data_IF_903449268733
#
_entry.id   IF_903449268733
#
_cell.length_a   1.000
_cell.length_b   1.000
_cell.length_c   1.000
_cell.angle_alpha   90.00
_cell.angle_beta   90.00
_cell.angle_gamma   90.00
#
_symmetry.space_group_name_H-M   'P 1'
#
loop_
_entity.id
_entity.type
_entity.pdbx_description
1 polymer ?
#
# COMPACT_ATOMS: atom_id res chain seq x y z
N UNK A 1 37.50 6.79 -37.10
CA UNK A 1 37.55 6.43 -35.62
C UNK A 1 38.60 6.42 -34.91
N UNK A 2 38.32 7.12 -33.91
CA UNK A 2 39.64 7.63 -32.98
C UNK A 2 40.20 6.91 -31.98
N UNK A 3 41.53 6.55 -31.50
CA UNK A 3 41.42 5.98 -30.11
C UNK A 3 42.37 7.09 -29.22
N UNK A 4 41.19 7.41 -28.02
CA UNK A 4 41.64 8.89 -27.44
C UNK A 4 41.55 7.89 -25.92
N UNK A 5 42.56 7.68 -25.50
CA UNK A 5 42.77 7.14 -24.41
C UNK A 5 42.81 8.26 -23.22
N UNK A 6 43.12 9.01 -22.88
CA UNK A 6 42.10 10.14 -22.32
C UNK A 6 41.85 11.95 -22.84
N UNK A 7 41.04 12.34 -21.57
CA UNK A 7 40.74 13.94 -21.92
C UNK A 7 40.76 14.10 -20.79
N UNK A 8 42.13 15.33 -20.95
CA UNK A 8 42.53 16.03 -19.85
C UNK A 8 42.03 17.30 -19.68
N UNK A 9 41.11 17.77 -20.79
CA UNK A 9 40.45 18.45 -20.77
C UNK A 9 39.61 19.39 -21.43
N UNK A 10 38.13 19.41 -22.24
CA UNK A 10 37.51 19.97 -23.18
C UNK A 10 36.63 20.83 -23.04
N UNK A 11 36.53 21.45 -23.46
CA UNK A 11 35.48 22.76 -23.63
C UNK A 11 35.00 23.51 -24.89
N UNK A 12 33.78 23.21 -24.98
CA UNK A 12 33.16 23.80 -26.01
C UNK A 12 31.58 24.95 -25.71
N UNK A 13 31.05 25.87 -26.36
CA UNK A 13 30.31 26.16 -26.13
C UNK A 13 29.34 25.68 -26.66
N UNK A 14 29.20 24.93 -27.38
CA UNK A 14 28.10 23.73 -28.09
C UNK A 14 27.76 22.76 -27.32
N UNK A 15 27.14 21.51 -28.20
CA UNK A 15 27.31 20.12 -27.68
C UNK A 15 28.38 19.67 -28.10
N UNK A 16 29.21 18.33 -27.62
CA UNK A 16 30.75 17.44 -27.78
C UNK A 16 30.07 16.61 -27.53
N UNK A 17 30.69 15.81 -28.93
CA UNK A 17 30.75 15.04 -29.23
C UNK A 17 31.91 13.87 -29.35
N UNK A 18 32.18 12.57 -28.50
CA UNK A 18 33.35 12.16 -27.71
C UNK A 18 33.09 10.51 -28.55
N UNK A 19 33.82 10.59 -29.63
CA UNK A 19 33.90 8.95 -30.78
C UNK A 19 35.12 8.60 -30.09
N UNK A 20 35.32 7.05 -29.41
CA UNK A 20 36.70 6.07 -29.11
C UNK A 20 36.32 4.83 -29.96
N UNK A 21 37.40 4.47 -29.82
CA UNK A 21 37.45 2.65 -30.14
C UNK A 21 37.78 2.16 -28.95
N UNK A 22 38.44 2.83 -27.57
CA UNK A 22 38.90 1.67 -26.83
C UNK A 22 38.55 2.80 -25.51
N UNK A 23 38.54 2.10 -24.30
CA UNK A 23 38.47 2.95 -22.98
C UNK A 23 38.93 4.44 -22.82
N UNK A 24 38.11 5.29 -22.89
CA UNK A 24 38.81 6.69 -22.18
C UNK A 24 38.41 6.55 -20.99
N UNK A 25 39.91 7.65 -20.65
CA UNK A 25 39.86 8.61 -19.12
C UNK A 25 39.61 9.61 -19.12
N UNK A 26 38.27 10.30 -18.77
CA UNK A 26 38.47 11.53 -18.54
C UNK A 26 38.77 12.12 -17.05
N UNK A 27 40.03 12.51 -17.07
CA UNK A 27 41.07 12.92 -16.56
C UNK A 27 41.09 14.39 -15.88
N UNK A 28 40.39 15.41 -16.96
CA UNK A 28 40.04 16.88 -16.91
C UNK A 28 38.86 16.94 -17.00
N UNK A 29 38.61 18.80 -16.95
CA UNK A 29 37.40 18.72 -16.77
C UNK A 29 36.45 19.09 -18.49
N UNK A 30 35.28 18.80 -18.61
CA UNK A 30 34.56 18.75 -19.91
C UNK A 30 33.75 19.57 -19.86
N UNK A 31 33.51 20.34 -20.47
CA UNK A 31 32.33 21.43 -20.15
C UNK A 31 32.11 21.56 -21.84
N UNK A 32 30.27 21.04 -21.84
CA UNK A 32 29.54 21.67 -23.26
C UNK A 32 28.67 23.01 -22.58
N UNK A 33 28.62 23.89 -23.51
CA UNK A 33 27.35 24.45 -23.61
C UNK A 33 26.15 23.97 -23.88
N UNK A 34 26.26 22.96 -24.62
CA UNK A 34 24.93 21.64 -24.60
C UNK A 34 25.16 20.27 -24.48
N UNK A 35 24.56 19.50 -25.05
CA UNK A 35 24.69 18.18 -24.35
C UNK A 35 26.10 17.02 -24.68
N UNK A 36 26.46 16.62 -23.83
CA UNK A 36 27.79 15.87 -24.11
C UNK A 36 27.29 14.65 -24.24
N UNK A 37 27.76 13.75 -25.77
CA UNK A 37 27.38 12.82 -26.80
C UNK A 37 28.81 11.72 -26.36
N UNK A 38 28.45 10.85 -25.65
CA UNK A 38 29.82 9.98 -25.33
C UNK A 38 29.39 8.32 -26.22
N UNK A 39 30.12 7.99 -27.39
CA UNK A 39 30.11 6.98 -27.95
C UNK A 39 31.58 6.12 -27.89
N UNK A 40 31.20 4.86 -27.13
CA UNK A 40 33.02 3.99 -27.58
C UNK A 40 33.05 3.11 -27.02
N UNK A 41 34.04 2.63 -26.16
CA UNK A 41 34.19 1.25 -25.57
C UNK A 41 33.86 1.37 -24.24
N UNK A 42 34.37 2.43 -23.58
CA UNK A 42 33.99 2.52 -22.03
C UNK A 42 34.97 3.92 -21.91
N UNK A 43 34.07 4.62 -21.09
CA UNK A 43 34.36 6.14 -20.40
C UNK A 43 34.50 6.05 -18.55
N UNK A 44 35.55 6.41 -18.12
CA UNK A 44 35.38 6.55 -16.92
C UNK A 44 36.51 7.76 -16.42
N UNK A 45 35.68 8.49 -15.43
CA UNK A 45 36.46 9.54 -14.69
C UNK A 45 37.03 8.95 -14.03
N UNK A 46 38.37 9.79 -13.54
CA UNK A 46 39.59 9.46 -12.88
C UNK A 46 40.31 10.86 -12.91
N UNK A 47 40.17 11.62 -11.30
CA UNK A 47 40.92 12.64 -11.02
C UNK A 47 39.67 13.22 -10.79
N UNK A 48 39.98 14.82 -11.39
CA UNK A 48 39.11 16.34 -10.86
C UNK A 48 38.77 16.86 -12.37
N UNK A 49 37.75 15.54 -13.04
CA UNK A 49 37.30 15.73 -14.37
C UNK A 49 36.09 15.98 -13.67
N UNK A 50 35.03 17.14 -13.66
CA UNK A 50 33.75 17.40 -13.35
C UNK A 50 33.34 17.88 -15.44
N UNK A 51 32.17 16.64 -15.40
CA UNK A 51 31.46 17.10 -16.51
C UNK A 51 30.26 17.98 -16.54
N UNK A 52 30.12 18.87 -17.09
CA UNK A 52 28.95 20.12 -16.99
C UNK A 52 28.43 20.32 -18.37
N UNK A 53 27.21 20.10 -18.49
CA UNK A 53 26.91 19.46 -19.61
C UNK A 53 25.05 20.30 -19.62
N UNK A 54 24.51 20.64 -20.54
CA UNK A 54 22.73 20.89 -20.36
C UNK A 54 22.25 19.40 -20.56
N UNK A 55 23.04 18.31 -20.88
CA UNK A 55 22.69 16.99 -21.43
C UNK A 55 23.45 15.83 -21.23
N UNK A 56 23.01 15.06 -20.78
CA UNK A 56 24.15 13.68 -21.45
C UNK A 56 23.62 12.35 -22.21
N UNK A 57 24.37 12.17 -23.58
CA UNK A 57 23.67 11.07 -23.97
C UNK A 57 24.94 9.97 -24.48
N UNK A 58 24.48 8.77 -24.89
CA UNK A 58 25.58 8.17 -25.37
C UNK A 58 25.51 6.58 -25.83
N UNK A 59 26.14 5.55 -26.14
CA UNK A 59 25.98 4.59 -26.22
C UNK A 59 27.76 3.84 -26.33
N UNK A 60 27.81 3.21 -25.35
CA UNK A 60 28.99 2.19 -25.19
C UNK A 60 28.76 0.98 -24.77
N UNK A 61 29.86 0.19 -25.36
CA UNK A 61 29.85 -1.18 -25.45
C UNK A 61 30.28 -2.04 -23.90
N UNK A 62 30.67 -1.29 -23.39
CA UNK A 62 31.28 -1.77 -21.84
C UNK A 62 30.55 -0.73 -20.51
N UNK A 63 31.25 -0.26 -19.92
CA UNK A 63 31.07 0.09 -18.27
C UNK A 63 31.23 1.98 -18.87
N UNK A 64 30.06 2.95 -17.88
CA UNK A 64 30.16 3.65 -17.88
C UNK A 64 30.37 4.71 -16.53
N UNK A 65 32.02 4.93 -15.86
CA UNK A 65 31.94 5.42 -15.25
C UNK A 65 31.64 6.98 -14.86
N UNK A 66 31.21 7.34 -14.28
CA UNK A 66 30.62 9.36 -14.40
C UNK A 66 30.98 9.37 -12.69
N UNK A 67 32.02 9.09 -11.51
CA UNK A 67 31.79 9.47 -10.59
C UNK A 67 32.19 10.42 -9.71
N UNK A 68 32.54 11.55 -10.95
CA UNK A 68 33.47 12.61 -10.25
C UNK A 68 32.03 13.26 -9.57
N UNK A 69 32.06 14.81 -9.81
CA UNK A 69 31.12 15.80 -8.70
C UNK A 69 30.38 16.59 -10.32
N UNK A 70 29.89 15.78 -10.77
CA UNK A 70 29.26 16.20 -12.32
C UNK A 70 28.06 17.25 -11.77
N UNK A 71 27.50 18.05 -13.14
CA UNK A 71 26.75 19.02 -13.23
C UNK A 71 25.69 19.04 -14.58
N UNK A 72 24.85 17.80 -14.45
CA UNK A 72 24.31 17.31 -15.97
C UNK A 72 22.68 17.76 -15.75
N UNK A 73 22.36 18.79 -16.48
CA UNK A 73 20.91 18.92 -16.42
C UNK A 73 19.38 18.01 -17.05
N UNK A 74 19.94 17.09 -17.61
CA UNK A 74 19.36 16.01 -18.37
C UNK A 74 20.05 14.67 -18.92
N UNK A 75 19.88 13.85 -18.48
CA UNK A 75 19.71 12.08 -19.27
C UNK A 75 19.14 11.98 -20.44
N UNK A 76 19.28 12.19 -21.46
CA UNK A 76 19.05 11.10 -22.96
C UNK A 76 19.33 9.99 -22.71
N UNK A 77 18.77 9.83 -23.91
CA UNK A 77 18.91 8.47 -24.75
C UNK A 77 20.74 7.93 -24.07
N UNK A 78 20.65 6.56 -22.89
CA UNK A 78 22.06 6.37 -22.93
C UNK A 78 22.14 4.72 -22.60
N UNK A 79 22.50 4.07 -23.29
CA UNK A 79 23.12 3.07 -23.23
C UNK A 79 24.87 2.58 -22.76
N UNK A 80 24.71 1.32 -21.86
CA UNK A 80 25.98 0.60 -21.48
C UNK A 80 26.21 -0.80 -21.55
N UNK A 81 27.42 -1.52 -22.16
CA UNK A 81 27.07 -2.90 -22.23
C UNK A 81 27.55 -3.54 -20.75
N UNK A 82 27.72 -2.67 -19.90
CA UNK A 82 28.03 -3.09 -18.39
C UNK A 82 27.45 -1.45 -17.91
N UNK A 83 27.86 -1.64 -16.32
CA UNK A 83 27.20 -0.60 -15.07
C UNK A 83 27.43 0.73 -15.71
N UNK A 84 26.47 1.73 -15.00
CA UNK A 84 26.58 2.78 -15.59
C UNK A 84 26.20 3.62 -13.96
N UNK A 85 27.76 4.36 -13.60
CA UNK A 85 27.60 5.04 -12.31
C UNK A 85 27.49 6.78 -12.71
N UNK A 86 26.97 7.01 -12.39
CA UNK A 86 26.68 8.58 -12.28
C UNK A 86 26.42 9.53 -10.84
N UNK A 87 27.48 10.53 -10.65
CA UNK A 87 27.50 11.29 -9.48
C UNK A 87 27.05 12.54 -10.13
N UNK A 88 26.33 13.62 -9.75
CA UNK A 88 26.13 14.59 -10.13
C UNK A 88 25.06 15.38 -9.03
N UNK A 89 25.47 16.69 -9.08
CA UNK A 89 24.85 17.98 -8.24
C UNK A 89 23.93 18.29 -8.38
N UNK A 90 23.41 18.70 -9.79
CA UNK A 90 22.40 19.48 -10.25
C UNK A 90 20.99 18.49 -10.77
N UNK A 91 19.77 18.76 -10.42
CA UNK A 91 18.67 18.35 -10.11
C UNK A 91 18.78 17.68 -11.48
N UNK A 92 18.43 16.11 -11.92
CA UNK A 92 18.54 15.57 -13.12
C UNK A 92 17.29 14.99 -13.60
N UNK A 93 16.76 15.68 -14.49
CA UNK A 93 15.81 15.23 -15.84
C UNK A 93 16.32 13.88 -16.44
N UNK A 94 15.22 13.04 -16.00
CA UNK A 94 15.67 11.52 -17.08
C UNK A 94 14.82 11.58 -18.25
N UNK A 95 14.80 12.07 -19.65
CA UNK A 95 14.49 12.47 -20.55
C UNK A 95 14.07 11.55 -21.49
N UNK A 96 15.36 10.45 -21.69
CA UNK A 96 15.22 9.32 -23.03
C UNK A 96 15.58 8.30 -22.05
N UNK A 97 15.68 7.21 -22.72
CA UNK A 97 15.91 5.63 -23.00
C UNK A 97 17.37 5.37 -22.06
N UNK A 98 17.18 4.73 -20.70
CA UNK A 98 18.07 4.37 -20.22
C UNK A 98 18.70 2.70 -19.95
N UNK A 99 19.77 2.40 -20.42
CA UNK A 99 19.99 0.67 -20.78
C UNK A 99 21.02 0.18 -20.49
N UNK A 100 20.89 -0.44 -19.55
CA UNK A 100 22.04 -1.61 -18.84
C UNK A 100 21.50 -2.83 -18.36
N UNK A 101 22.45 -3.74 -19.04
CA UNK A 101 22.05 -5.00 -18.24
C UNK A 101 22.84 -5.12 -16.53
N UNK A 102 23.58 -4.47 -16.63
CA UNK A 102 24.43 -4.04 -15.23
C UNK A 102 23.17 -3.58 -14.12
N UNK A 103 24.17 -2.21 -13.18
CA UNK A 103 23.35 -2.11 -12.49
C UNK A 103 23.95 -0.57 -12.77
N UNK A 104 22.69 0.15 -13.02
CA UNK A 104 22.53 2.14 -12.86
C UNK A 104 22.57 2.32 -11.54
N UNK A 105 23.76 3.01 -10.93
CA UNK A 105 24.33 3.62 -9.61
C UNK A 105 24.13 4.76 -9.20
N UNK A 106 23.15 5.55 -9.13
CA UNK A 106 22.92 7.11 -9.87
C UNK A 106 22.97 8.00 -7.95
N UNK A 107 24.22 8.94 -7.92
CA UNK A 107 24.04 9.52 -6.88
C UNK A 107 24.16 10.43 -7.65
N UNK A 108 22.74 11.81 -6.45
CA UNK A 108 22.59 13.04 -7.10
C UNK A 108 22.29 14.07 -6.05
N UNK A 109 23.11 14.88 -5.09
CA UNK A 109 22.90 15.49 -4.68
C UNK A 109 21.36 16.88 -4.47
N UNK A 110 20.66 16.61 -5.18
CA UNK A 110 19.32 17.33 -5.66
C UNK A 110 18.18 15.97 -5.86
N UNK A 111 17.09 16.69 -6.99
CA UNK A 111 16.30 15.56 -6.73
C UNK A 111 16.48 14.92 -8.46
N UNK A 112 15.90 13.67 -8.71
CA UNK A 112 15.66 13.03 -9.93
C UNK A 112 14.55 12.62 -9.89
N UNK A 113 14.29 13.26 -11.33
CA UNK A 113 12.54 13.06 -12.15
C UNK A 113 12.47 12.59 -13.28
N UNK A 114 11.51 11.93 -13.63
CA UNK A 114 12.01 10.78 -15.13
C UNK A 114 10.87 11.66 -15.60
N UNK A 115 10.81 12.00 -17.08
CA UNK A 115 10.05 12.92 -18.14
C UNK A 115 8.81 12.09 -18.78
N UNK A 116 8.02 12.93 -18.69
CA UNK A 116 7.01 11.65 -20.15
C UNK A 116 7.16 10.93 -21.25
N UNK A 117 7.28 9.86 -21.03
CA UNK A 117 7.51 8.89 -22.35
C UNK A 117 9.37 8.40 -22.25
N UNK A 118 10.52 8.57 -21.03
CA UNK A 118 11.18 8.09 -20.53
C UNK A 118 10.93 7.07 -20.04
N UNK A 119 11.85 6.39 -19.76
CA UNK A 119 12.07 4.48 -19.37
C UNK A 119 13.69 4.32 -19.03
N UNK A 120 13.71 3.21 -17.98
CA UNK A 120 14.72 2.81 -17.52
C UNK A 120 14.68 1.23 -17.69
N UNK A 121 15.74 0.89 -18.24
CA UNK A 121 15.74 -0.83 -18.85
C UNK A 121 17.42 -1.17 -17.92
N UNK A 122 16.67 -1.61 -16.65
CA UNK A 122 18.06 -1.81 -15.95
C UNK A 122 18.71 -3.36 -15.18
N UNK A 123 19.27 -4.22 -15.26
CA UNK A 123 19.56 -5.18 -14.34
C UNK A 123 19.52 -4.89 -13.11
N UNK A 124 20.02 -3.83 -12.54
CA UNK A 124 19.72 -2.69 -11.05
C UNK A 124 19.61 -1.42 -10.72
N UNK A 125 18.72 -0.63 -10.03
CA UNK A 125 19.22 0.46 -9.26
C UNK A 125 19.54 0.53 -8.07
N UNK A 126 20.29 1.28 -7.67
CA UNK A 126 21.41 1.50 -6.85
C UNK A 126 21.86 3.11 -6.63
N UNK A 127 21.63 3.67 -5.65
CA UNK A 127 22.51 4.84 -5.65
C UNK A 127 22.05 5.79 -3.49
N UNK A 128 22.07 7.30 -4.12
CA UNK A 128 21.38 8.29 -3.09
C UNK A 128 21.30 9.52 -3.60
N UNK A 129 19.71 9.64 -3.32
CA UNK A 129 19.75 10.99 -4.26
C UNK A 129 19.02 12.33 -3.10
N UNK A 130 19.42 13.33 -2.69
CA UNK A 130 19.84 14.11 -1.97
C UNK A 130 18.08 14.49 -1.80
N UNK A 131 17.27 15.02 -2.82
CA UNK A 131 15.71 15.37 -3.01
C UNK A 131 15.25 13.85 -2.86
N UNK A 132 13.99 14.45 -3.73
CA UNK A 132 13.03 13.41 -4.21
C UNK A 132 13.91 12.49 -5.43
N UNK A 133 13.38 11.52 -5.41
CA UNK A 133 13.45 10.27 -6.44
C UNK A 133 12.01 9.98 -7.43
N UNK A 134 11.86 10.26 -8.60
CA UNK A 134 10.29 10.05 -9.14
C UNK A 134 10.42 9.25 -10.41
N UNK A 135 10.75 8.01 -10.54
CA UNK A 135 10.59 7.16 -11.86
C UNK A 135 9.53 6.63 -11.96
N UNK A 136 8.03 7.83 -12.67
CA UNK A 136 6.87 7.39 -12.65
C UNK A 136 6.72 6.74 -14.09
N UNK A 137 7.59 6.63 -14.95
CA UNK A 137 7.48 5.88 -16.44
C UNK A 137 7.09 4.25 -16.57
N UNK A 138 7.31 3.70 -17.49
CA UNK A 138 7.04 2.26 -17.70
C UNK A 138 8.44 1.57 -17.69
N UNK A 139 9.21 1.84 -16.41
CA UNK A 139 10.38 1.05 -16.04
C UNK A 139 10.47 -0.84 -16.19
N UNK A 140 11.71 -0.69 -16.51
CA UNK A 140 11.94 -2.28 -16.25
C UNK A 140 13.17 -2.18 -15.45
N UNK A 141 13.27 -1.92 -14.09
CA UNK A 141 14.10 -2.04 -12.96
C UNK A 141 14.35 -3.98 -12.90
N UNK A 142 14.99 -4.59 -12.97
CA UNK A 142 14.97 -6.13 -12.26
C UNK A 142 15.55 -6.11 -10.86
N UNK A 143 15.91 -5.25 -10.08
CA UNK A 143 16.69 -5.40 -8.73
C UNK A 143 17.01 -4.04 -8.25
N UNK A 144 16.21 -3.70 -7.27
CA UNK A 144 16.43 -2.69 -6.52
C UNK A 144 17.81 -3.09 -5.31
N UNK A 145 19.10 -2.95 -5.35
CA UNK A 145 19.96 -2.67 -4.70
C UNK A 145 19.99 -1.52 -3.41
N UNK A 146 20.94 -0.88 -2.75
CA UNK A 146 21.03 0.10 -2.01
C UNK A 146 20.57 1.44 -2.58
N UNK A 147 19.00 1.87 -1.99
CA UNK A 147 19.11 3.15 -2.76
C UNK A 147 17.85 3.73 -1.53
N UNK A 148 18.59 5.68 -2.06
CA UNK A 148 18.03 6.57 -0.66
C UNK A 148 17.34 7.07 -1.58
N UNK A 149 16.32 8.41 -1.10
CA UNK A 149 15.78 9.48 -1.45
C UNK A 149 15.55 10.64 -0.12
N UNK A 150 16.41 11.34 0.16
CA UNK A 150 16.12 12.68 1.29
C UNK A 150 14.59 13.03 1.23
N UNK A 151 13.61 12.72 0.06
CA UNK A 151 12.29 13.55 -0.24
C UNK A 151 11.71 12.14 -0.04
N UNK A 152 10.43 12.32 -0.71
CA UNK A 152 9.70 10.70 -1.56
C UNK A 152 10.41 10.22 -2.67
N UNK A 153 10.34 9.04 -2.98
CA UNK A 153 10.26 8.06 -3.39
C UNK A 153 9.10 7.41 -4.33
N UNK A 154 9.00 7.42 -5.77
CA UNK A 154 8.30 6.84 -6.37
C UNK A 154 8.69 5.91 -7.82
N UNK A 155 8.63 5.01 -7.48
CA UNK A 155 9.16 3.39 -8.47
C UNK A 155 8.23 3.08 -9.04
N UNK A 156 8.27 3.41 -10.28
CA UNK A 156 6.96 2.47 -10.74
C UNK A 156 7.28 1.49 -12.18
N UNK A 157 7.34 0.00 -11.69
CA UNK A 157 8.28 -0.80 -12.66
C UNK A 157 6.81 -1.25 -13.52
N UNK A 158 6.87 -1.96 -14.85
CA UNK A 158 6.26 -2.91 -15.45
C UNK A 158 6.42 -4.25 -15.48
N UNK A 159 7.59 -4.96 -14.55
CA UNK A 159 8.11 -6.23 -14.34
C UNK A 159 8.26 -6.82 -12.74
N UNK A 160 8.53 -7.58 -12.97
CA UNK A 160 9.05 -8.07 -11.34
C UNK A 160 10.31 -7.20 -10.97
N UNK A 161 10.35 -6.96 -9.78
CA UNK A 161 11.95 -6.18 -9.15
C UNK A 161 12.09 -7.18 -7.80
N UNK A 162 13.47 -7.52 -7.53
CA UNK A 162 13.66 -8.10 -6.47
C UNK A 162 14.68 -7.02 -5.59
N UNK A 163 13.93 -6.66 -4.20
CA UNK A 163 14.67 -6.42 -2.84
C UNK A 163 16.04 -7.19 -2.88
N UNK A 164 16.83 -6.64 -3.38
CA UNK A 164 18.53 -6.83 -2.43
C UNK A 164 18.96 -6.18 -1.97
N UNK A 165 18.39 -4.86 -1.38
CA UNK A 165 19.23 -4.36 -0.38
C UNK A 165 18.17 -3.38 0.18
N UNK A 166 18.67 -2.51 1.35
CA UNK A 166 18.05 -1.35 2.22
C UNK A 166 17.23 -0.15 0.88
N UNK A 167 16.01 -0.23 0.94
CA UNK A 167 15.21 1.02 0.13
C UNK A 167 14.79 2.34 1.02
N UNK A 168 15.12 3.23 1.32
CA UNK A 168 14.76 4.96 2.34
C UNK A 168 14.51 5.80 1.47
N UNK A 169 13.67 6.62 1.84
CA UNK A 169 12.80 7.39 1.63
C UNK A 169 12.83 8.45 2.78
N UNK A 170 12.98 9.65 2.79
CA UNK A 170 12.84 10.68 3.80
C UNK A 170 11.40 10.85 4.07
N UNK A 171 10.28 10.44 3.27
CA UNK A 171 9.17 10.76 3.39
C UNK A 171 7.88 10.03 3.49
N UNK A 172 7.73 9.64 1.91
CA UNK A 172 7.07 8.73 1.40
C UNK A 172 7.59 7.80 0.44
N UNK A 173 7.47 6.30 0.86
CA UNK A 173 7.87 5.47 -0.43
C UNK A 173 6.70 5.00 -1.10
N UNK A 174 6.55 4.71 -2.50
CA UNK A 174 5.57 4.48 -3.35
C UNK A 174 6.46 3.63 -4.32
N UNK A 175 5.93 2.39 -4.31
CA UNK A 175 6.43 1.20 -5.36
C UNK A 175 5.09 0.73 -6.34
N UNK A 176 5.52 0.89 -7.66
CA UNK A 176 3.96 0.71 -8.24
C UNK A 176 4.46 -0.41 -9.38
N UNK A 177 4.12 -1.48 -9.02
CA UNK A 177 5.12 -2.61 -10.01
C UNK A 177 4.04 -4.03 -10.04
N UNK A 178 4.76 -4.45 -10.98
CA UNK A 178 4.24 -5.52 -11.65
C UNK A 178 4.38 -7.05 -10.74
N UNK A 179 5.35 -6.79 -10.21
CA UNK A 179 5.67 -7.71 -9.11
C UNK A 179 6.75 -7.54 -8.38
N UNK A 180 7.24 -7.72 -6.61
CA UNK A 180 7.95 -7.46 -6.11
C UNK A 180 8.37 -9.13 -4.75
N UNK A 181 9.48 -8.90 -5.47
CA UNK A 181 10.26 -10.07 -4.21
C UNK A 181 11.12 -9.65 -3.32
N UNK A 182 11.20 -10.55 -2.33
CA UNK A 182 12.25 -10.65 -1.41
C UNK A 182 13.52 -10.89 -1.53
N UNK A 183 14.57 -9.80 -1.70
CA UNK A 183 15.86 -10.44 -1.90
C UNK A 183 16.72 -10.59 -0.62
N UNK A 184 18.31 -10.44 -0.92
CA UNK A 184 18.98 -10.79 0.08
C UNK A 184 19.30 -9.48 0.84
N UNK A 185 18.90 -9.07 2.36
CA UNK A 185 18.98 -7.93 2.94
C UNK A 185 18.11 -6.71 2.40
N UNK A 186 17.21 -7.13 1.98
CA UNK A 186 16.04 -6.01 1.84
C UNK A 186 15.01 -5.19 2.55
N UNK A 187 14.68 -3.87 2.95
CA UNK A 187 14.19 -3.46 3.76
C UNK A 187 13.63 -2.42 2.91
N UNK A 188 12.50 -2.06 3.45
CA UNK A 188 11.79 -0.57 2.80
C UNK A 188 11.51 0.21 4.23
N UNK A 189 12.38 1.52 4.37
CA UNK A 189 11.76 2.60 5.13
C UNK A 189 11.48 3.94 4.72
N UNK A 190 10.41 4.17 5.14
CA UNK A 190 9.94 5.54 5.27
C UNK A 190 8.96 5.74 6.34
N UNK A 191 8.70 7.48 6.49
CA UNK A 191 6.95 7.21 6.91
C UNK A 191 5.84 6.41 6.93
N UNK A 192 5.86 6.70 5.39
CA UNK A 192 4.73 5.87 4.54
C UNK A 192 5.02 4.96 3.59
N UNK A 193 4.76 3.83 3.70
CA UNK A 193 5.26 2.73 2.73
C UNK A 193 3.96 2.13 1.84
N UNK A 194 3.81 2.90 0.84
CA UNK A 194 2.58 2.98 0.08
C UNK A 194 3.09 1.80 -1.14
N UNK A 195 2.40 0.72 -1.43
CA UNK A 195 2.32 -0.59 -2.32
C UNK A 195 1.40 -0.81 -3.42
N UNK A 196 1.67 -0.38 -4.39
CA UNK A 196 0.40 -0.75 -5.53
C UNK A 196 0.61 -2.07 -6.91
N UNK A 197 0.04 -2.54 -7.65
CA UNK A 197 0.07 -3.43 -8.65
C UNK A 197 0.30 -2.37 -10.08
N UNK A 198 1.13 -2.51 -10.69
CA UNK A 198 0.66 -2.04 -12.09
C UNK A 198 -0.13 -1.82 -12.98
N UNK A 199 -0.72 -1.00 -13.45
CA UNK A 199 -2.12 -0.91 -14.40
C UNK A 199 -3.00 -1.78 -13.09
N UNK A 200 -3.38 -1.06 -11.83
CA UNK A 200 -4.92 -1.90 -11.72
C UNK A 200 -4.86 -3.11 -11.79
N UNK A 201 -4.07 -3.92 -11.40
CA UNK A 201 -4.03 -5.31 -11.41
C UNK A 201 -4.73 -6.06 -10.19
N UNK A 202 -4.23 -7.23 -10.48
CA UNK A 202 -4.60 -8.31 -8.45
C UNK A 202 -3.40 -7.88 -7.75
N UNK A 203 -3.93 -7.31 -6.52
CA UNK A 203 -2.62 -8.08 -5.34
C UNK A 203 -3.35 -8.83 -4.69
N UNK A 204 -1.76 -9.83 -4.17
CA UNK A 204 -1.90 -11.01 -3.34
C UNK A 204 -0.94 -10.89 -1.98
N UNK A 205 -1.56 -11.00 -1.02
CA UNK A 205 -0.97 -10.93 0.30
C UNK A 205 -0.93 -12.16 1.00
N UNK A 206 0.18 -12.85 0.58
CA UNK A 206 0.57 -14.29 1.25
C UNK A 206 1.04 -14.95 0.06
N UNK A 207 1.49 -14.43 -0.83
CA UNK A 207 2.05 -15.15 -2.05
C UNK A 207 1.60 -16.78 -2.52
N UNK A 208 0.38 -17.47 -2.56
CA UNK A 208 0.27 -18.58 -2.57
C UNK A 208 -0.60 -19.23 -4.16
N UNK A 209 -1.28 -18.00 -5.07
CA UNK A 209 -1.79 -18.49 -6.05
C UNK A 209 -2.47 -17.40 -6.53
N UNK A 210 -2.20 -16.39 -7.07
CA UNK A 210 -2.78 -15.21 -7.89
C UNK A 210 -1.76 -14.63 -8.55
N UNK A 211 -1.72 -14.39 -10.03
CA UNK A 211 -1.25 -13.46 -11.01
C UNK A 211 -1.33 -12.15 -10.50
N UNK A 212 0.14 -11.79 -10.36
CA UNK A 212 0.11 -10.31 -9.99
C UNK A 212 1.10 -9.41 -9.06
N UNK A 213 0.77 -9.01 -8.55
CA UNK A 213 1.62 -8.38 -7.70
C UNK A 213 1.67 -9.14 -6.50
N UNK A 214 2.69 -9.93 -5.40
CA UNK A 214 2.76 -10.68 -4.71
C UNK A 214 3.49 -10.22 -3.41
N UNK A 215 3.07 -10.28 -2.22
CA UNK A 215 3.70 -9.83 -1.10
C UNK A 215 3.88 -10.76 -0.25
N UNK A 216 4.93 -11.62 0.12
CA UNK A 216 4.89 -12.65 1.06
C UNK A 216 5.29 -12.39 2.60
N UNK A 217 5.10 -12.72 3.45
CA UNK A 217 4.93 -12.16 4.94
C UNK A 217 6.61 -11.83 5.24
N UNK A 218 7.59 -12.22 4.37
CA UNK A 218 8.90 -11.97 4.48
C UNK A 218 9.17 -10.76 4.01
N UNK A 219 8.72 -10.37 2.79
CA UNK A 219 8.77 -8.88 2.58
C UNK A 219 7.95 -8.11 3.29
N UNK A 220 6.88 -8.34 3.74
CA UNK A 220 6.37 -7.47 4.63
C UNK A 220 6.78 -7.02 6.25
N UNK A 221 7.64 -8.24 6.53
CA UNK A 221 8.73 -8.53 7.75
C UNK A 221 9.73 -7.17 7.35
N UNK A 222 10.06 -6.63 6.04
CA UNK A 222 11.43 -5.83 5.79
C UNK A 222 10.89 -4.44 5.80
N UNK A 223 9.01 -4.07 5.75
CA UNK A 223 9.30 -2.77 6.22
C UNK A 223 9.21 -2.17 7.23
N UNK A 224 10.08 -0.84 7.40
CA UNK A 224 9.74 -0.26 8.38
C UNK A 224 8.05 -0.31 9.55
N UNK A 225 8.42 -1.04 10.73
CA UNK A 225 7.55 -1.08 11.79
C UNK A 225 7.05 0.18 12.30
N UNK A 226 7.54 1.47 12.09
CA UNK A 226 6.87 2.45 12.53
C UNK A 226 5.82 3.56 11.03
N UNK A 227 6.00 2.66 9.81
CA UNK A 227 5.62 2.99 9.01
C UNK A 227 4.37 3.17 8.77
N UNK A 228 3.31 4.10 8.08
CA UNK A 228 1.82 3.96 7.95
C UNK A 228 1.96 3.27 6.43
N UNK A 229 1.41 1.89 6.48
CA UNK A 229 1.74 1.02 5.58
C UNK A 229 0.01 1.19 4.73
N UNK A 230 0.53 1.57 3.34
CA UNK A 230 -0.61 1.49 2.21
C UNK A 230 -0.44 0.61 1.29
N UNK A 231 -1.62 -0.44 1.09
CA UNK A 231 -1.46 -1.43 0.20
C UNK A 231 -2.61 -1.73 -0.59
N UNK A 232 -2.50 -2.05 -1.47
CA UNK A 232 -2.79 -1.57 -3.02
C UNK A 232 -3.59 -0.45 -3.37
N UNK A 233 -2.97 0.47 -3.35
CA UNK A 233 -2.77 2.16 -3.86
C UNK A 233 -1.79 2.95 -3.69
N UNK A 234 -1.26 3.59 -4.54
CA UNK A 234 0.02 4.43 -4.87
C UNK A 234 -0.38 5.03 -6.39
N UNK A 235 0.33 6.72 -5.83
CA UNK A 235 0.51 7.51 -7.11
C UNK A 235 -0.84 7.16 -7.80
N UNK A 236 -1.73 7.19 -7.64
CA UNK A 236 -3.24 6.93 -8.32
C UNK A 236 -3.83 5.52 -8.64
N UNK A 237 -2.69 4.71 -8.50
CA UNK A 237 -3.03 3.63 -9.24
C UNK A 237 -3.83 3.09 -7.91
N UNK A 238 -4.48 2.02 -8.11
CA UNK A 238 -5.97 1.04 -7.13
C UNK A 238 -5.90 -0.42 -7.62
N UNK A 239 -5.76 -0.95 -6.98
CA UNK A 239 -5.71 -2.53 -7.30
C UNK A 239 -6.87 -2.60 -7.59
N UNK A 240 -7.48 -3.88 -8.49
CA UNK A 240 -9.00 -4.39 -9.04
C UNK A 240 -9.33 -5.41 -8.00
N UNK A 241 -8.39 -6.29 -7.53
CA UNK A 241 -8.64 -6.94 -6.43
C UNK A 241 -7.34 -6.96 -5.28
N UNK A 242 -7.63 -6.87 -4.07
CA UNK A 242 -6.92 -7.83 -3.45
C UNK A 242 -6.91 -8.84 -2.82
N UNK A 243 -6.18 -10.02 -2.98
CA UNK A 243 -6.68 -11.76 -1.84
C UNK A 243 -5.52 -10.87 -0.90
N UNK A 244 -5.95 -11.12 0.13
CA UNK A 244 -5.14 -11.85 1.48
C UNK A 244 -4.72 -13.53 1.85
N UNK A 245 -3.98 -14.12 1.74
CA UNK A 245 -3.88 -15.54 2.08
C UNK A 245 -2.88 -15.39 3.03
N UNK A 246 -2.69 -16.58 3.16
CA UNK A 246 -1.27 -17.28 4.04
C UNK A 246 -1.24 -16.38 5.26
N UNK A 247 -0.55 -16.42 6.13
CA UNK A 247 -0.17 -16.12 7.20
C UNK A 247 0.70 -14.44 7.19
N UNK A 248 0.13 -13.65 7.69
CA UNK A 248 0.76 -11.92 7.30
C UNK A 248 0.40 -11.05 8.35
N UNK A 249 1.23 -10.92 9.20
CA UNK A 249 1.61 -9.72 10.01
C UNK A 249 2.56 -8.65 9.94
N UNK A 250 1.79 -7.57 9.69
CA UNK A 250 2.25 -6.07 10.04
C UNK A 250 3.13 -5.73 10.74
N UNK A 251 3.76 -6.62 11.67
CA UNK A 251 4.01 -6.01 13.13
C UNK A 251 2.87 -5.25 13.79
N UNK A 252 3.76 -4.11 14.27
CA UNK A 252 2.48 -3.14 15.15
C UNK A 252 1.92 -1.95 13.96
N UNK A 253 2.39 -2.36 12.74
CA UNK A 253 1.85 -1.00 11.59
C UNK A 253 0.30 -0.87 11.72
N UNK A 254 0.02 0.48 11.53
CA UNK A 254 -1.11 0.87 10.94
C UNK A 254 -1.35 0.53 9.42
N UNK A 255 -2.21 -0.18 9.02
CA UNK A 255 -2.19 -0.79 7.26
C UNK A 255 -3.58 0.07 6.72
N UNK A 256 -3.62 0.77 5.60
CA UNK A 256 -4.68 0.76 4.60
C UNK A 256 -4.71 -0.32 3.86
N UNK A 257 -5.81 -1.40 3.73
CA UNK A 257 -5.90 -2.03 2.38
C UNK A 257 -7.16 -1.64 1.41
N UNK A 258 -6.50 -1.16 0.22
CA UNK A 258 -7.58 -0.70 -0.45
C UNK A 258 -7.82 -1.21 -2.56
N UNK A 259 -9.10 -1.50 -2.76
CA UNK A 259 -8.96 -1.95 -4.03
C UNK A 259 -10.40 -0.98 -4.73
N UNK A 260 -10.50 -1.00 -5.86
CA UNK A 260 -11.26 -0.57 -6.70
C UNK A 260 -12.27 -1.62 -6.47
N UNK A 261 -12.18 -2.83 -6.56
CA UNK A 261 -12.84 -3.97 -6.92
C UNK A 261 -12.84 -4.76 -5.51
N UNK A 262 -13.14 -6.40 -5.53
CA UNK A 262 -13.17 -6.90 -4.57
C UNK A 262 -11.86 -7.00 -3.72
N UNK A 263 -12.00 -7.06 -1.64
CA UNK A 263 -11.23 -7.84 -1.34
C UNK A 263 -11.50 -8.91 -0.55
N UNK A 264 -10.67 -10.06 -0.75
CA UNK A 264 -10.67 -11.41 -0.08
C UNK A 264 -9.81 -12.12 0.86
N UNK A 265 -10.15 -11.87 2.03
CA UNK A 265 -9.22 -12.32 3.17
C UNK A 265 -9.54 -13.66 3.44
N UNK A 266 -8.70 -14.39 3.37
CA UNK A 266 -9.17 -16.01 3.61
C UNK A 266 -7.73 -16.75 4.51
N UNK A 267 -6.21 -15.90 4.85
CA UNK A 267 -5.53 -16.47 5.49
C UNK A 267 -5.43 -15.39 7.08
N UNK A 268 -4.55 -15.61 7.39
CA UNK A 268 -4.26 -14.91 8.81
C UNK A 268 -3.58 -13.13 8.81
N UNK A 269 -4.36 -12.05 8.74
CA UNK A 269 -4.17 -10.84 9.39
C UNK A 269 -3.79 -10.13 10.17
N UNK A 270 -2.45 -9.91 10.89
CA UNK A 270 -2.28 -9.23 11.87
C UNK A 270 -1.72 -7.94 12.10
N UNK A 271 -2.09 -6.85 13.15
CA UNK A 271 -1.51 -5.44 12.99
C UNK A 271 -2.06 -5.17 14.11
N UNK A 272 -1.18 -2.84 14.51
CA UNK A 272 -2.13 -2.83 15.09
C UNK A 272 -3.53 -2.03 14.90
N UNK A 273 -3.80 -1.82 12.90
CA UNK A 273 -5.32 -1.36 12.86
C UNK A 273 -4.75 -1.47 11.28
N UNK A 274 -6.32 -1.79 11.02
CA UNK A 274 -6.64 -2.30 9.68
C UNK A 274 -7.52 -1.16 9.52
N UNK A 275 -7.48 -0.06 8.20
CA UNK A 275 -8.78 -0.12 7.36
C UNK A 275 -8.48 -0.08 6.20
N UNK A 276 -9.76 -1.41 5.73
CA UNK A 276 -9.79 -1.54 4.33
C UNK A 276 -10.89 -1.26 4.05
N UNK A 277 -10.99 -0.94 2.63
CA UNK A 277 -11.84 -0.06 1.70
C UNK A 277 -11.80 -0.22 0.39
N UNK A 278 -12.93 -1.36 -0.20
CA UNK A 278 -13.23 -2.03 -1.09
C UNK A 278 -14.52 -1.66 -2.06
N UNK A 279 -14.63 -3.12 -2.82
CA UNK A 279 -16.08 -2.87 -3.47
C UNK A 279 -16.49 -3.51 -3.04
N UNK A 280 -16.73 -5.07 -3.09
CA UNK A 280 -17.42 -6.42 -2.06
C UNK A 280 -16.17 -6.87 -1.11
N UNK A 281 -16.90 -6.74 0.23
CA UNK A 281 -15.39 -7.34 0.69
C UNK A 281 -15.99 -9.15 1.33
N UNK A 282 -15.13 -9.75 1.55
CA UNK A 282 -15.03 -11.19 2.05
C UNK A 282 -13.86 -11.36 3.25
N UNK A 283 -14.25 -11.63 4.45
CA UNK A 283 -13.63 -11.75 5.20
C UNK A 283 -13.48 -13.17 6.09
N UNK A 284 -13.18 -13.88 5.14
CA UNK A 284 -13.34 -15.12 5.45
C UNK A 284 -11.75 -16.32 6.86
N UNK A 285 -10.85 -15.49 6.88
CA UNK A 285 -9.99 -15.94 7.55
C UNK A 285 -9.58 -15.18 9.00
N UNK A 286 -8.62 -15.26 9.88
CA UNK A 286 -8.55 -14.87 10.75
C UNK A 286 -8.17 -13.08 10.82
N UNK A 287 -8.87 -11.94 12.00
CA UNK A 287 -8.22 -10.71 11.82
C UNK A 287 -7.74 -10.49 13.21
N UNK A 288 -6.72 -10.34 13.46
CA UNK A 288 -6.38 -9.94 14.61
C UNK A 288 -5.78 -8.27 14.77
N UNK A 289 -6.39 -7.37 15.27
CA UNK A 289 -6.16 -5.79 14.94
C UNK A 289 -6.56 -5.47 16.73
N UNK A 290 -5.47 -4.03 16.66
CA UNK A 290 -5.83 -3.25 17.62
C UNK A 290 -6.90 -2.53 17.31
N UNK A 291 -7.22 -1.71 16.13
CA UNK A 291 -8.96 -1.59 15.85
C UNK A 291 -8.73 -1.90 14.51
N UNK A 292 -9.98 -2.15 13.69
CA UNK A 292 -10.26 -2.75 12.50
C UNK A 292 -11.47 -1.83 11.95
N UNK A 293 -11.65 -1.28 10.85
CA UNK A 293 -12.44 -0.74 10.08
C UNK A 293 -12.54 -1.81 8.76
N UNK A 294 -13.81 -1.87 7.76
CA UNK A 294 -14.12 -2.55 6.84
C UNK A 294 -15.10 -1.63 6.27
N UNK A 295 -15.12 -0.66 5.11
CA UNK A 295 -15.82 0.12 4.07
C UNK A 295 -16.02 -0.57 3.15
N UNK A 296 -16.75 -1.26 2.76
CA UNK A 296 -16.90 -1.93 1.53
C UNK A 296 -18.21 -1.17 0.69
N UNK A 297 -18.51 -0.72 -0.16
CA UNK A 297 -19.00 -0.24 -1.17
C UNK A 297 -19.99 -1.36 -1.79
N UNK A 298 -19.90 -2.35 -1.56
CA UNK A 298 -20.99 -3.48 -2.10
C UNK A 298 -21.60 -4.46 -0.54
N UNK A 299 -21.23 -5.46 -0.83
CA UNK A 299 -21.71 -6.65 0.35
C UNK A 299 -20.27 -6.96 1.11
N UNK A 300 -20.36 -6.96 2.60
CA UNK A 300 -19.51 -7.45 3.29
C UNK A 300 -19.70 -8.62 3.76
N UNK A 301 -19.31 -9.43 3.78
CA UNK A 301 -19.29 -11.46 4.27
C UNK A 301 -18.22 -11.36 5.17
N UNK A 302 -18.47 -11.71 6.44
CA UNK A 302 -17.22 -11.93 7.35
C UNK A 302 -17.69 -13.44 7.98
N UNK A 303 -16.36 -14.63 7.56
CA UNK A 303 -17.01 -15.75 8.29
C UNK A 303 -16.26 -16.02 9.09
N UNK A 304 -14.71 -15.79 8.59
CA UNK A 304 -13.65 -15.91 9.74
C UNK A 304 -13.51 -15.47 11.16
N UNK A 305 -12.71 -15.25 11.82
CA UNK A 305 -12.73 -14.90 13.15
C UNK A 305 -12.31 -13.24 13.09
N UNK A 306 -12.91 -12.75 13.58
CA UNK A 306 -12.43 -11.23 13.85
C UNK A 306 -12.45 -10.66 15.18
N UNK A 307 -11.23 -9.85 15.92
CA UNK A 307 -10.94 -9.98 17.08
C UNK A 307 -10.27 -8.32 16.68
N UNK A 308 -10.32 -7.71 17.56
CA UNK A 308 -9.43 -6.27 17.84
C UNK A 308 -10.70 -5.08 18.97
N UNK A 309 -9.84 -4.58 19.71
CA UNK A 309 -10.37 -2.93 20.13
C UNK A 309 -11.69 -2.33 20.22
N UNK A 310 -11.73 -2.33 18.62
CA UNK A 310 -12.90 -1.39 18.19
C UNK A 310 -12.61 -2.23 16.70
N UNK A 311 -14.09 -2.68 16.46
CA UNK A 311 -14.48 -2.80 15.21
C UNK A 311 -15.57 -2.51 14.60
N UNK A 312 -15.29 -1.90 13.31
CA UNK A 312 -16.38 -1.31 12.77
C UNK A 312 -16.55 -1.83 11.10
N UNK A 313 -17.80 -1.94 11.57
CA UNK A 313 -18.05 -2.60 9.63
C UNK A 313 -18.67 -2.12 8.65
N UNK A 314 -18.87 -1.44 7.81
CA UNK A 314 -19.80 -0.49 6.95
C UNK A 314 -19.71 -1.98 5.60
N UNK A 315 -21.63 -1.79 4.70
CA UNK A 315 -21.45 -2.77 3.62
C UNK A 315 -23.01 -1.85 2.85
N UNK A 316 -22.82 -2.41 1.52
CA UNK A 316 -24.36 -2.32 0.99
C UNK A 316 -25.63 -3.16 1.74
N UNK A 317 -24.66 -4.52 2.10
CA UNK A 317 -25.14 -5.42 3.37
C UNK A 317 -24.43 -6.18 4.15
N UNK A 318 -24.35 -6.64 5.12
CA UNK A 318 -23.58 -7.53 6.56
C UNK A 318 -23.85 -8.61 6.52
N UNK A 319 -23.31 -9.99 5.96
CA UNK A 319 -23.47 -10.55 6.52
C UNK A 319 -22.61 -11.44 7.81
N UNK A 320 -22.71 -11.59 8.75
CA UNK A 320 -21.84 -12.17 10.11
C UNK A 320 -22.22 -13.76 10.15
N UNK A 321 -21.22 -14.09 9.64
CA UNK A 321 -21.25 -15.68 9.74
C UNK A 321 -19.94 -16.20 10.45
N UNK A 322 -19.36 -15.47 10.71
CA UNK A 322 -18.18 -15.76 11.87
C UNK A 322 -18.10 -15.40 13.51
N UNK A 323 -16.69 -15.41 13.97
CA UNK A 323 -17.18 -15.09 15.32
C UNK A 323 -16.33 -13.67 15.15
N UNK A 324 -17.07 -12.72 15.90
CA UNK A 324 -16.56 -11.52 15.68
C UNK A 324 -16.43 -10.62 17.43
N UNK A 325 -14.68 -10.37 17.86
CA UNK A 325 -14.73 -10.24 19.25
C UNK A 325 -14.35 -8.77 19.15
N UNK A 326 -15.04 -8.08 19.83
CA UNK A 326 -14.71 -6.57 20.12
C UNK A 326 -15.12 -5.57 21.52
N UNK A 327 -14.03 -4.65 22.08
CA UNK A 327 -14.85 -4.03 23.03
C UNK A 327 -16.13 -2.93 22.33
N UNK A 328 -15.83 -2.43 21.21
CA UNK A 328 -16.83 -1.76 20.34
C UNK A 328 -16.93 -2.21 19.19
N UNK A 329 -18.44 -2.83 18.51
CA UNK A 329 -18.42 -3.58 17.67
C UNK A 329 -19.82 -2.14 17.13
N UNK A 330 -19.13 -1.58 15.85
CA UNK A 330 -20.40 -0.86 14.90
C UNK A 330 -20.56 -1.35 13.70
N UNK A 331 -21.89 -1.80 13.36
CA UNK A 331 -22.19 -2.35 12.52
C UNK A 331 -23.33 -1.15 11.52
N UNK A 332 -22.88 -0.78 10.44
CA UNK A 332 -23.46 -0.08 9.64
C UNK A 332 -23.87 -0.83 8.08
N UNK A 333 -25.25 -0.77 7.72
CA UNK A 333 -25.51 -1.21 6.16
C UNK A 333 -26.87 -0.46 5.62
N UNK A 334 -26.68 -0.09 4.05
CA UNK A 334 -27.29 0.50 3.50
C UNK A 334 -28.94 -0.74 3.48
N UNK A 335 -28.63 -2.18 3.56
CA UNK A 335 -29.46 -3.14 3.24
C UNK A 335 -29.54 -3.62 5.13
N UNK A 336 -29.37 -4.97 4.79
CA UNK A 336 -29.86 -5.70 6.33
C UNK A 336 -28.60 -5.96 6.51
N UNK A 337 -28.27 -6.62 7.95
CA UNK A 337 -27.58 -6.86 8.64
C UNK A 337 -27.98 -8.25 9.38
N UNK A 338 -27.34 -9.66 8.97
CA UNK A 338 -27.55 -10.59 9.26
C UNK A 338 -26.54 -11.55 9.52
N UNK A 339 -26.91 -12.25 10.47
CA UNK A 339 -25.99 -13.17 11.43
C UNK A 339 -26.26 -14.73 10.93
N UNK A 340 -25.26 -14.96 10.41
CA UNK A 340 -25.35 -17.00 9.79
C UNK A 340 -25.29 -17.39 11.23
N UNK A 341 -26.13 -18.72 11.07
CA UNK A 341 -26.16 -20.05 12.00
C UNK A 341 -24.61 -20.18 12.46
N UNK A 342 -24.99 -20.35 14.06
CA UNK A 342 -23.41 -20.88 14.68
C UNK A 342 -22.09 -19.12 14.59
N UNK A 343 -22.61 -18.10 14.05
CA UNK A 343 -21.54 -17.16 14.29
C UNK A 343 -21.94 -16.38 15.62
N UNK A 344 -20.76 -15.77 16.57
CA UNK A 344 -21.33 -15.51 17.89
C UNK A 344 -20.71 -13.89 17.59
N UNK A 345 -21.25 -12.97 18.32
CA UNK A 345 -20.39 -11.57 18.44
C UNK A 345 -20.07 -10.89 19.65
N UNK A 346 -19.15 -10.98 20.15
CA UNK A 346 -18.87 -11.04 21.79
C UNK A 346 -18.66 -9.43 21.53
N UNK A 347 -19.27 -8.39 22.47
CA UNK A 347 -18.79 -7.50 22.42
C UNK A 347 -19.30 -6.22 24.14
N UNK A 348 -18.73 -5.47 24.30
CA UNK A 348 -19.08 -4.37 25.57
C UNK A 348 -19.78 -3.65 24.93
N UNK A 349 -19.69 -3.25 23.94
CA UNK A 349 -20.66 -2.46 23.37
C UNK A 349 -21.10 -2.39 22.11
N UNK A 350 -22.06 -2.57 21.56
CA UNK A 350 -22.97 -2.83 20.18
C UNK A 350 -23.74 -1.54 20.08
N UNK A 351 -23.12 -1.00 18.54
CA UNK A 351 -24.05 0.19 18.04
C UNK A 351 -24.37 -0.14 16.53
N UNK A 352 -25.36 -0.37 15.60
CA UNK A 352 -25.59 -0.32 14.44
C UNK A 352 -26.89 0.13 13.68
N UNK A 353 -26.83 0.47 12.34
CA UNK A 353 -27.50 0.86 11.74
C UNK A 353 -28.16 -0.04 10.54
N UNK A 354 -29.38 -0.14 10.20
CA UNK A 354 -29.59 -0.94 9.07
C UNK A 354 -30.89 -0.22 7.95
N UNK A 355 -30.65 0.29 6.61
CA UNK A 355 -31.63 0.56 6.07
C UNK A 355 -33.19 -0.64 6.04
N UNK A 356 -32.76 -1.73 6.09
CA UNK A 356 -33.77 -2.73 6.41
C UNK A 356 -33.89 -3.38 7.42
N UNK A 357 -33.22 -4.36 7.47
CA UNK A 357 -33.44 -5.30 9.22
C UNK A 357 -32.18 -5.57 9.90
N UNK A 358 -31.65 -5.53 11.03
CA UNK A 358 -30.79 -5.74 11.83
C UNK A 358 -31.28 -7.55 12.32
N UNK A 359 -30.65 -8.31 11.95
CA UNK A 359 -31.14 -10.35 12.31
C UNK A 359 -29.81 -10.71 13.16
N UNK A 360 -29.70 -10.55 14.25
CA UNK A 360 -28.81 -11.10 14.93
C UNK A 360 -29.10 -12.53 16.03
N UNK A 361 -30.06 -13.14 15.32
CA UNK A 361 -30.11 -14.06 16.13
C UNK A 361 -29.30 -15.32 16.75
N UNK A 362 -27.74 -15.03 16.99
CA UNK A 362 -27.24 -15.77 17.12
C UNK A 362 -26.80 -16.18 18.74
N UNK A 363 -26.03 -17.00 19.35
CA UNK A 363 -25.93 -17.19 21.11
C UNK A 363 -24.68 -16.00 21.32
N UNK A 364 -24.60 -14.65 21.07
CA UNK A 364 -24.39 -13.52 21.30
C UNK A 364 -24.04 -13.46 22.83
N UNK A 365 -22.98 -12.37 23.00
CA UNK A 365 -22.47 -11.85 24.47
C UNK A 365 -22.12 -10.10 23.88
N UNK A 366 -23.40 -9.56 24.16
CA UNK A 366 -23.26 -8.01 24.07
C UNK A 366 -23.86 -7.71 25.59
N UNK A 367 -22.76 -6.93 25.77
CA UNK A 367 -23.12 -6.51 27.12
C UNK A 367 -23.93 -5.19 27.00
N UNK A 368 -23.86 -3.97 26.22
CA UNK A 368 -24.94 -3.14 25.90
C UNK A 368 -25.07 -3.03 24.68
N UNK A 369 -26.15 -2.43 24.31
CA UNK A 369 -26.18 -1.64 23.00
C UNK A 369 -26.66 0.01 23.10
N UNK A 370 -25.64 0.67 22.91
CA UNK A 370 -25.14 2.02 22.70
C UNK A 370 -26.59 2.67 21.01
N UNK A 371 -26.47 1.83 20.73
CA UNK A 371 -28.04 2.31 19.73
C UNK A 371 -28.25 1.19 18.60
N UNK A 372 -29.45 1.27 18.08
CA UNK A 372 -29.72 0.35 17.01
C UNK A 372 -31.11 1.00 16.25
N UNK A 373 -30.55 1.03 15.21
CA UNK A 373 -32.06 1.18 13.75
C UNK A 373 -32.13 0.38 13.31
N UNK A 374 -33.12 0.14 12.54
CA UNK A 374 -33.58 -0.56 11.55
C UNK A 374 -35.14 -0.36 10.84
N UNK A 375 -35.01 0.04 9.08
CA UNK A 375 -36.02 0.49 8.54
C UNK A 375 -37.33 -0.55 8.65
N UNK A 376 -36.82 -1.44 8.67
CA UNK A 376 -38.15 -2.73 9.07
C UNK A 376 -38.07 -3.61 10.71
N UNK A 377 -36.96 -4.63 10.96
CA UNK A 377 -37.14 -4.91 12.27
C UNK A 377 -35.74 -5.24 12.66
N UNK A 378 -35.86 -5.26 14.22
CA UNK A 378 -34.49 -5.86 14.64
C UNK A 378 -34.93 -7.35 15.47
N UNK A 379 -34.28 -7.76 15.55
CA UNK A 379 -34.37 -9.28 16.15
C UNK A 379 -32.77 -9.29 16.99
N UNK A 380 -32.84 -9.11 18.02
CA UNK A 380 -32.18 -9.60 18.75
C UNK A 380 -31.55 -10.56 19.92
N UNK A 381 -30.52 -11.69 19.93
CA UNK A 381 -30.94 -12.71 21.14
C UNK A 381 -29.63 -12.53 21.43
N UNK A 382 -29.13 -12.72 22.95
CA UNK A 382 -28.03 -12.58 23.51
C UNK A 382 -28.09 -13.45 24.43
N UNK A 383 -27.10 -14.30 24.65
CA UNK A 383 -26.72 -15.20 26.02
C UNK A 383 -26.74 -14.42 27.48
N UNK A 384 -25.94 -13.41 27.26
CA UNK A 384 -25.79 -12.34 27.89
C UNK A 384 -26.57 -11.58 28.74
N UNK A 385 -26.85 -11.00 30.09
CA UNK A 385 -27.57 -9.93 30.89
C UNK A 385 -27.73 -8.18 29.79
N UNK A 386 -28.14 -8.10 28.47
CA UNK A 386 -28.16 -7.32 27.72
C UNK A 386 -28.89 -5.88 28.75
N UNK A 387 -28.33 -4.45 28.21
CA UNK A 387 -28.55 -3.43 28.66
C UNK A 387 -28.39 -2.58 27.71
N UNK A 388 -29.63 -1.77 27.57
CA UNK A 388 -29.85 -1.08 26.39
C UNK A 388 -30.04 0.09 26.95
N UNK A 389 -28.55 1.14 26.62
CA UNK A 389 -28.34 2.41 27.22
C UNK A 389 -28.63 3.66 25.77
N UNK A 390 -28.43 3.12 24.47
CA UNK A 390 -28.93 3.78 23.67
C UNK A 390 -30.37 3.52 22.79
N UNK A 391 -30.70 4.88 22.34
CA UNK A 391 -32.27 4.83 21.53
C UNK A 391 -31.59 3.34 20.85
N UNK A 392 -33.15 2.50 20.35
CA UNK A 392 -33.25 1.34 19.95
C UNK A 392 -34.50 1.28 19.14
N UNK A 393 -34.62 1.74 17.54
CA UNK A 393 -35.93 1.88 16.78
C UNK A 393 -36.05 1.08 15.70
N UNK A 394 -37.26 0.68 15.83
CA UNK A 394 -37.63 -0.21 14.16
C UNK A 394 -38.81 -0.17 14.06
N UNK A 395 -39.49 -0.80 12.89
CA UNK A 395 -41.20 -1.12 12.64
C UNK A 395 -41.35 -2.37 13.64
N UNK A 396 -40.27 -3.48 14.06
CA UNK A 396 -40.30 -4.62 14.62
C UNK A 396 -39.33 -4.54 15.80
N UNK A 397 -39.66 -5.00 16.99
CA UNK A 397 -38.63 -4.99 17.80
C UNK A 397 -38.68 -6.38 18.65
N UNK A 398 -37.54 -7.31 18.40
CA UNK A 398 -37.28 -8.22 19.11
C UNK A 398 -36.18 -8.29 19.86
N UNK A 399 -36.33 -8.52 21.45
CA UNK A 399 -34.75 -8.62 22.05
C UNK A 399 -35.43 -9.92 23.13
N UNK A 400 -34.49 -11.14 23.06
CA UNK A 400 -33.93 -11.71 24.19
C UNK A 400 -32.59 -12.06 24.40
N UNK A 401 -33.02 -11.99 26.14
CA UNK A 401 -31.39 -12.07 26.71
C UNK A 401 -32.41 -12.67 28.17
N UNK A 402 -31.52 -13.37 29.05
CA UNK A 402 -31.60 -13.25 30.17
C UNK A 402 -32.07 -12.43 31.13
N UNK A 403 -31.50 -11.51 31.20
CA UNK A 403 -31.65 -10.11 31.92
C UNK A 403 -31.80 -9.19 30.68
N UNK A 404 -33.46 -8.05 30.76
CA UNK A 404 -33.14 -6.87 30.10
C UNK A 404 -32.93 -5.65 31.06
N UNK A 405 -32.16 -4.73 30.61
CA UNK A 405 -32.40 -3.50 31.35
C UNK A 405 -32.43 -2.15 30.28
N UNK A 406 -33.68 -1.37 30.05
CA UNK A 406 -33.98 -0.39 29.49
C UNK A 406 -33.77 0.44 29.54
N UNK A 407 -32.73 1.08 29.85
CA UNK A 407 -32.51 2.46 30.54
C UNK A 407 -32.34 3.93 29.24
N UNK A 408 -31.93 3.50 28.23
CA UNK A 408 -33.05 4.19 27.05
C UNK A 408 -33.89 3.97 26.08
N UNK A 409 -34.26 5.02 25.59
CA UNK A 409 -35.83 4.85 24.47
C UNK A 409 -35.60 3.79 23.86
N UNK A 410 -36.79 2.65 23.27
CA UNK A 410 -37.13 1.99 22.52
C UNK A 410 -38.22 2.66 22.20
N UNK A 411 -37.84 2.63 20.43
CA UNK A 411 -39.64 2.94 19.85
C UNK A 411 -39.98 1.90 18.82
N UNK A 412 -40.86 1.19 18.86
CA UNK A 412 -41.09 0.70 17.77
C UNK A 412 -42.68 1.12 17.30
N UNK A 413 -42.80 0.37 15.52
CA UNK A 413 -44.22 1.07 15.30
C UNK A 413 -45.21 0.16 15.07
N UNK A 414 -44.32 -1.20 15.12
CA UNK A 414 -45.78 -2.05 15.46
C UNK A 414 -45.71 -2.71 17.06
N UNK A 415 -44.98 -3.99 16.63
CA UNK A 415 -45.16 -5.47 17.68
C UNK A 415 -43.67 -5.08 18.32
N UNK A 416 -43.26 -5.29 19.72
CA UNK A 416 -42.10 -5.37 20.56
C UNK A 416 -42.22 -6.49 20.81
N UNK A 417 -41.80 -7.43 21.06
CA UNK A 417 -40.98 -8.62 22.02
C UNK A 417 -39.60 -8.40 22.63
N UNK A 418 -40.22 -8.61 24.25
CA UNK A 418 -38.79 -9.05 25.04
C UNK A 418 -39.35 -9.95 25.47
N UNK A 419 -38.24 -10.72 25.35
CA UNK A 419 -38.42 -12.01 26.43
C UNK A 419 -36.92 -12.05 27.38
N UNK A 420 -37.10 -12.87 28.32
CA UNK A 420 -36.32 -12.29 29.29
C UNK A 420 -36.63 -13.44 30.08
N UNK A 421 -36.15 -14.29 30.31
CA UNK A 421 -36.24 -15.45 31.88
C UNK A 421 -35.76 -15.08 32.84
N UNK A 422 -35.17 -14.10 33.50
CA UNK A 422 -34.90 -13.11 34.67
C UNK A 422 -35.27 -11.68 34.54
N UNK A 423 -34.95 -11.27 35.09
CA UNK A 423 -35.63 -9.61 35.29
C UNK A 423 -35.69 -8.66 34.15
N UNK A 424 -36.78 -8.16 34.08
CA UNK A 424 -36.74 -6.88 32.91
C UNK A 424 -36.87 -5.96 33.77
N UNK A 425 -35.94 -4.64 33.45
CA UNK A 425 -36.09 -3.55 34.15
C UNK A 425 -36.12 -2.29 33.09
N UNK A 426 -37.02 -1.42 33.50
CA UNK A 426 -37.24 -0.29 32.28
C UNK A 426 -37.20 0.74 33.31
N UNK A 427 -36.45 2.05 33.22
CA UNK A 427 -36.45 3.38 33.44
C UNK A 427 -36.60 4.31 32.47
N UNK A 428 -36.55 3.90 31.31
CA UNK A 428 -36.62 4.52 30.04
C UNK A 428 -38.32 4.34 29.35
N UNK A 429 -38.62 5.13 28.31
CA UNK A 429 -39.92 4.71 27.58
C UNK A 429 -39.64 3.56 26.74
N UNK A 430 -40.55 2.67 26.64
CA UNK A 430 -41.48 1.84 25.64
C UNK A 430 -42.12 2.49 24.79
N UNK A 431 -41.67 3.25 23.61
CA UNK A 431 -42.94 3.63 23.18
C UNK A 431 -43.43 2.45 21.30
N UNK A 432 -44.76 1.97 21.97
CA UNK A 432 -45.19 1.06 20.77
C UNK A 432 -46.56 2.15 20.02
N UNK A 433 -46.27 1.70 18.85
CA UNK A 433 -47.14 1.98 18.04
C UNK A 433 -48.28 1.59 17.90
N UNK A 434 -49.79 2.40 17.97
CA UNK A 434 -50.50 1.76 18.16
C UNK A 434 -51.37 0.74 16.73
#
# INVERSE_FOLDING_TARGET
>A
TNSIASVTGLTAGQSILLTSTGTTGITGPVQAGGSLTLQGAAFAESGAGAIRATGLTGSVSGGLTLGGANSIATLGSLSAGSDIVLNDAQALNLAGLVTTPGTLTLTDAAAVTEAGGAALSLGGLAGQIGGGLTLGGANSIATLASLSAGGDMLIANIGTMTLNGPVSAGTSLALVTAGLLEGTGGSLAAGTIAIAPYNAGTLDLGGTAVAGLQLAQALVSAFDSHAVVIIGAANGVRASSVYSEGNISFANALVTLTSSGAITQTGTLGGQGFDLAGGTMALNGDISAGTFTADSTGGLSQSGTLSGTAVSLSGSSLGLDGSVEANTLTLQSAGAISQGAGAKLNAASLTGSAGTSIALGGTNSIASVTGLTAGSGIDLQDAHGLAITGSVAAAQITLSAPTLSLAAPVSVAGVALLDSAGTLTQSAPLRAGT
#
